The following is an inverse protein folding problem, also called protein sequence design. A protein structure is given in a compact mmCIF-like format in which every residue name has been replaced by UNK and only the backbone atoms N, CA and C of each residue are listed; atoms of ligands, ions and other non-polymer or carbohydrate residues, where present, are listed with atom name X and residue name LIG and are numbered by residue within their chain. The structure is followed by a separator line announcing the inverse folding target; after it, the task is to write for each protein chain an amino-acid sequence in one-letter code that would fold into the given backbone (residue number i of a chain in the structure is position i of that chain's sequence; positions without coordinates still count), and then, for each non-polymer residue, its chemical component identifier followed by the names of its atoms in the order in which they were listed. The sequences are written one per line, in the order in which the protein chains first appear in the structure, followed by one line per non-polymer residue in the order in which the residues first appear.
data_IF_235620629587
#
_entry.id   IF_235620629587
#
_cell.length_a   1.000
_cell.length_b   1.000
_cell.length_c   1.000
_cell.angle_alpha   90.00
_cell.angle_beta   90.00
_cell.angle_gamma   90.00
#
_symmetry.space_group_name_H-M   'P 1'
#
loop_
_entity.id
_entity.type
_entity.pdbx_description
1 polymer ?
#
# COMPACT_ATOMS: atom_id res chain seq x y z
N UNK A 1 25.88 16.73 -21.56
CA UNK A 1 25.55 16.51 -20.33
C UNK A 1 24.90 17.39 -19.84
N UNK A 2 24.56 18.64 -19.55
CA UNK A 2 24.17 19.82 -18.75
C UNK A 2 22.59 19.53 -18.91
N UNK A 3 22.24 19.21 -20.07
CA UNK A 3 20.38 18.38 -20.78
C UNK A 3 20.17 17.99 -19.83
N UNK A 4 21.03 16.73 -19.49
CA UNK A 4 20.73 15.20 -19.01
C UNK A 4 20.02 15.91 -17.40
N UNK A 5 21.24 16.14 -16.67
CA UNK A 5 20.89 16.53 -15.50
C UNK A 5 19.57 17.88 -14.87
N UNK A 6 19.42 18.74 -16.37
CA UNK A 6 18.06 19.58 -16.19
C UNK A 6 16.67 18.46 -16.38
N UNK A 7 16.82 17.55 -17.04
CA UNK A 7 15.76 16.54 -17.20
C UNK A 7 15.08 15.77 -15.87
N UNK A 8 16.71 15.11 -15.35
CA UNK A 8 16.86 14.62 -14.24
C UNK A 8 15.75 15.44 -12.99
N UNK A 9 16.23 16.69 -12.71
CA UNK A 9 15.91 17.67 -11.41
C UNK A 9 14.30 18.20 -11.73
N UNK A 10 13.87 17.71 -13.44
CA UNK A 10 12.73 18.82 -13.66
C UNK A 10 11.79 17.44 -13.02
N UNK A 11 11.28 16.21 -13.39
CA UNK A 11 11.13 15.25 -13.49
C UNK A 11 10.42 15.09 -11.95
N UNK A 12 11.68 15.54 -10.77
CA UNK A 12 11.64 15.57 -9.36
C UNK A 12 10.60 16.55 -8.54
N UNK A 13 10.56 17.97 -9.33
CA UNK A 13 10.10 18.83 -9.07
C UNK A 13 8.47 18.92 -9.71
N UNK A 14 8.34 18.21 -10.64
CA UNK A 14 7.16 18.26 -11.53
C UNK A 14 6.22 17.32 -10.08
N UNK A 15 6.44 16.55 -10.07
CA UNK A 15 5.48 15.36 -9.26
C UNK A 15 5.29 15.91 -7.40
N UNK A 16 6.02 16.77 -6.63
CA UNK A 16 5.99 17.04 -5.96
C UNK A 16 4.93 18.06 -5.56
N UNK A 17 5.24 19.34 -6.82
CA UNK A 17 4.48 20.65 -6.29
C UNK A 17 3.16 20.71 -7.33
N UNK A 18 2.84 19.97 -8.42
CA UNK A 18 2.08 20.24 -9.55
C UNK A 18 0.64 19.65 -9.34
N UNK A 19 0.18 18.70 -8.53
CA UNK A 19 -0.61 17.95 -8.79
C UNK A 19 -1.73 18.52 -8.11
N UNK A 20 -1.64 19.56 -7.14
CA UNK A 20 -2.10 20.28 -5.92
C UNK A 20 -3.03 21.04 -6.54
N UNK A 21 -2.19 22.39 -7.02
CA UNK A 21 -1.84 24.06 -7.22
C UNK A 21 -2.78 23.93 -8.81
N UNK A 22 -2.42 23.13 -9.82
CA UNK A 22 -3.16 22.99 -11.25
C UNK A 22 -4.41 22.83 -11.68
N UNK A 23 -4.63 21.10 -10.62
CA UNK A 23 -5.41 20.80 -11.13
C UNK A 23 -7.13 21.17 -9.97
N UNK A 24 -7.04 21.24 -8.96
CA UNK A 24 -7.92 21.57 -7.72
C UNK A 24 -7.74 20.28 -7.05
N UNK A 25 -7.35 19.11 -7.53
CA UNK A 25 -7.48 18.08 -6.96
C UNK A 25 -7.13 17.81 -5.53
N UNK A 26 -7.57 17.74 -4.64
CA UNK A 26 -7.50 17.53 -2.67
C UNK A 26 -6.52 15.78 -2.84
N UNK A 27 -6.05 15.90 -1.81
CA UNK A 27 -4.96 14.45 -1.66
C UNK A 27 -6.96 13.60 -1.16
N UNK A 28 -6.81 12.71 -1.39
CA UNK A 28 -7.90 11.67 -0.79
C UNK A 28 -7.26 11.26 1.16
N UNK A 29 -8.50 11.19 2.15
CA UNK A 29 -8.03 11.42 3.18
C UNK A 29 -7.86 9.52 3.45
N UNK A 30 -8.48 8.66 2.86
CA UNK A 30 -7.92 7.18 2.67
C UNK A 30 -7.34 7.13 1.32
N UNK A 31 -6.39 6.64 1.60
CA UNK A 31 -5.63 5.61 -0.05
C UNK A 31 -4.82 4.47 0.83
N UNK A 32 -5.36 3.42 -0.03
CA UNK A 32 -4.60 2.17 -0.31
C UNK A 32 -3.60 2.21 -1.36
N UNK A 33 -2.55 1.67 -0.85
CA UNK A 33 -1.16 1.57 -1.83
C UNK A 33 -0.38 -0.21 -1.43
N UNK A 34 -0.06 -0.36 -2.42
CA UNK A 34 0.58 -1.86 -2.58
C UNK A 34 1.73 -1.59 -2.65
N UNK A 35 2.93 -2.00 -1.68
CA UNK A 35 3.97 -2.05 -2.43
C UNK A 35 4.16 -3.43 -2.98
N UNK A 36 5.19 -3.42 -4.22
CA UNK A 36 4.79 -4.18 -4.92
C UNK A 36 6.74 -4.77 -5.01
N UNK A 37 7.24 -6.26 -4.84
CA UNK A 37 8.03 -6.70 -5.34
C UNK A 37 8.28 -7.65 -6.69
N UNK A 38 8.91 -6.66 -7.60
CA UNK A 38 8.80 -7.95 -9.04
C UNK A 38 9.70 -8.84 -9.24
N UNK A 39 9.93 -9.94 -9.47
CA UNK A 39 10.63 -10.37 -9.96
C UNK A 39 10.53 -11.30 -11.09
N UNK A 40 11.75 -11.13 -12.24
CA UNK A 40 11.40 -11.40 -13.61
C UNK A 40 12.42 -12.77 -13.63
N UNK A 41 11.43 -13.92 -14.22
CA UNK A 41 12.34 -15.13 -14.92
C UNK A 41 11.87 -14.86 -15.90
N UNK A 42 13.15 -15.46 -16.69
CA UNK A 42 12.86 -15.97 -18.37
C UNK A 42 11.55 -17.03 -18.41
N UNK A 43 11.04 -16.83 -19.13
CA UNK A 43 9.86 -18.02 -19.74
C UNK A 43 9.30 -17.80 -21.31
N UNK A 44 9.44 -18.76 -21.54
CA UNK A 44 9.36 -20.21 -21.02
C UNK A 44 10.60 -21.01 -21.36
N UNK A 45 11.05 -21.87 -20.61
CA UNK A 45 12.73 -22.61 -21.20
C UNK A 45 12.17 -23.49 -22.20
N UNK A 46 13.19 -23.94 -22.99
CA UNK A 46 13.77 -24.61 -24.37
C UNK A 46 12.85 -26.41 -23.69
N UNK A 47 13.34 -26.87 -22.17
CA UNK A 47 12.85 -27.66 -21.75
C UNK A 47 11.66 -28.05 -21.45
N UNK A 48 10.76 -26.54 -21.28
CA UNK A 48 9.60 -26.91 -21.05
C UNK A 48 8.71 -26.79 -22.30
N UNK A 49 8.89 -26.50 -23.30
CA UNK A 49 8.62 -26.20 -24.81
C UNK A 49 8.38 -27.86 -24.78
N UNK A 50 9.61 -28.54 -25.44
CA UNK A 50 10.03 -29.67 -25.59
C UNK A 50 9.07 -31.05 -24.47
N UNK A 51 9.00 -30.67 -23.56
CA UNK A 51 8.36 -32.09 -22.41
C UNK A 51 7.03 -31.45 -22.89
N UNK A 52 6.50 -29.94 -22.83
CA UNK A 52 4.76 -29.65 -23.36
C UNK A 52 4.50 -30.50 -23.98
N UNK A 53 4.99 -30.13 -25.59
CA UNK A 53 4.84 -30.85 -27.00
C UNK A 53 4.71 -32.60 -26.77
N UNK A 54 5.84 -33.05 -26.09
CA UNK A 54 5.69 -34.45 -26.07
C UNK A 54 5.10 -35.46 -25.41
N UNK A 55 4.74 -34.67 -24.02
CA UNK A 55 3.39 -35.40 -23.43
C UNK A 55 2.36 -34.88 -24.35
N UNK A 56 1.83 -34.02 -25.03
CA UNK A 56 0.62 -34.05 -26.03
C UNK A 56 0.87 -34.82 -26.58
N UNK A 57 1.29 -35.11 -27.41
CA UNK A 57 2.21 -36.42 -28.64
C UNK A 57 1.61 -37.77 -28.10
N UNK A 58 2.66 -37.50 -26.69
CA UNK A 58 2.26 -38.91 -26.30
C UNK A 58 0.44 -39.62 -25.50
N UNK A 59 -0.32 -38.44 -24.97
CA UNK A 59 -1.38 -38.23 -24.98
C UNK A 59 -2.23 -39.02 -25.70
N UNK A 60 -2.30 -38.06 -26.81
CA UNK A 60 -2.76 -38.11 -28.46
C UNK A 60 -2.36 -39.81 -28.81
N UNK A 61 -1.21 -40.36 -28.94
CA UNK A 61 -0.69 -41.52 -29.55
C UNK A 61 -1.02 -42.45 -28.41
N UNK A 62 -1.53 -42.24 -27.10
CA UNK A 62 -2.46 -43.10 -26.08
C UNK A 62 -3.99 -43.19 -26.50
N UNK A 63 -4.29 -41.83 -26.59
CA UNK A 63 -5.57 -41.61 -27.18
C UNK A 63 -6.25 -42.60 -28.09
N UNK A 64 -5.56 -42.58 -29.34
CA UNK A 64 -5.41 -43.11 -30.44
C UNK A 64 -5.37 -44.70 -30.18
N UNK A 65 -4.55 -44.86 -29.73
CA UNK A 65 -4.66 -46.52 -28.92
C UNK A 65 -6.15 -47.14 -28.59
N UNK A 66 -6.57 -45.98 -27.80
CA UNK A 66 -7.85 -46.04 -27.34
C UNK A 66 -9.15 -46.15 -28.39
N UNK A 67 -9.16 -45.68 -29.09
CA UNK A 67 -10.14 -44.78 -30.06
C UNK A 67 -10.21 -45.85 -31.05
N UNK A 68 -9.95 -47.34 -30.62
CA UNK A 68 -10.99 -48.16 -31.25
C UNK A 68 -12.26 -48.79 -30.58
N UNK A 69 -12.60 -48.29 -29.89
CA UNK A 69 -14.02 -47.97 -29.25
C UNK A 69 -14.02 -46.54 -28.32
N UNK A 70 -15.22 -46.32 -28.89
CA UNK A 70 -16.21 -45.38 -28.87
C UNK A 70 -15.55 -43.44 -28.87
N UNK A 71 -16.31 -43.27 -30.12
CA UNK A 71 -16.32 -41.93 -30.55
C UNK A 71 -17.52 -41.25 -29.40
N UNK A 72 -18.02 -39.81 -29.20
CA UNK A 72 -18.42 -38.83 -28.92
C UNK A 72 -18.73 -38.22 -27.26
N UNK A 73 -17.70 -36.97 -28.14
CA UNK A 73 -18.57 -35.82 -26.80
C UNK A 73 -17.58 -34.26 -27.33
N UNK A 74 -18.99 -33.79 -28.14
CA UNK A 74 -18.42 -32.93 -28.44
C UNK A 74 -18.51 -31.55 -27.79
N UNK A 75 -17.63 -30.88 -27.82
CA UNK A 75 -17.23 -29.68 -26.90
C UNK A 75 -18.15 -28.17 -26.80
N UNK A 76 -18.83 -27.19 -26.01
CA UNK A 76 -18.59 -25.89 -26.06
C UNK A 76 -18.59 -25.45 -24.78
N UNK A 77 -18.31 -23.71 -25.16
CA UNK A 77 -18.44 -22.56 -24.38
C UNK A 77 -16.84 -21.82 -24.76
N UNK A 78 -16.99 -21.17 -26.01
CA UNK A 78 -16.22 -19.69 -26.04
C UNK A 78 -17.08 -18.33 -26.72
N UNK A 79 -18.09 -17.61 -26.11
CA UNK A 79 -18.77 -16.61 -26.14
C UNK A 79 -18.31 -15.45 -25.30
N UNK A 80 -17.49 -14.46 -25.74
CA UNK A 80 -17.48 -13.17 -25.41
C UNK A 80 -16.02 -12.28 -25.32
N UNK A 81 -15.42 -12.10 -26.22
CA UNK A 81 -14.55 -11.00 -26.12
C UNK A 81 -13.91 -10.09 -27.50
N UNK A 82 -15.04 -10.26 -28.29
CA UNK A 82 -14.71 -9.57 -29.87
C UNK A 82 -14.58 -8.21 -30.40
N UNK A 83 -14.25 -7.31 -29.56
CA UNK A 83 -13.80 -5.96 -29.84
C UNK A 83 -12.05 -5.68 -29.91
N UNK A 84 -11.46 -5.97 -28.60
CA UNK A 84 -10.26 -6.06 -29.09
C UNK A 84 -8.92 -7.27 -29.47
N UNK A 85 -9.55 -7.99 -30.05
CA UNK A 85 -9.57 -9.51 -30.54
C UNK A 85 -8.34 -9.19 -31.59
N UNK A 86 -8.65 -8.06 -32.44
CA UNK A 86 -8.20 -7.98 -34.01
C UNK A 86 -6.27 -7.64 -33.86
N UNK A 87 -5.65 -7.14 -32.84
CA UNK A 87 -4.31 -7.15 -32.51
C UNK A 87 -3.99 -8.14 -32.38
N UNK A 88 -4.52 -8.86 -31.16
CA UNK A 88 -4.18 -10.35 -31.12
C UNK A 88 -4.24 -11.51 -32.30
N UNK A 89 -5.02 -10.95 -32.82
CA UNK A 89 -5.36 -11.81 -34.06
C UNK A 89 -4.41 -12.64 -34.92
N UNK A 90 -3.67 -11.28 -35.15
CA UNK A 90 -2.25 -11.50 -36.00
C UNK A 90 -1.11 -11.87 -34.99
N UNK A 91 -0.92 -12.01 -34.01
CA UNK A 91 0.30 -12.82 -33.26
C UNK A 91 -0.07 -13.69 -32.71
N UNK A 92 -1.09 -14.79 -33.09
CA UNK A 92 -1.94 -15.69 -32.86
C UNK A 92 -2.08 -16.51 -33.94
N UNK A 93 -1.41 -16.01 -35.15
CA UNK A 93 -1.37 -16.72 -36.46
C UNK A 93 -0.68 -18.07 -36.70
N UNK A 94 0.42 -17.77 -36.10
CA UNK A 94 1.34 -19.12 -36.78
C UNK A 94 0.68 -20.40 -35.26
N UNK A 95 0.40 -20.17 -34.27
CA UNK A 95 -0.36 -21.21 -33.18
C UNK A 95 -2.22 -21.38 -34.05
N UNK A 96 -2.56 -20.88 -34.65
CA UNK A 96 -4.08 -21.18 -35.25
C UNK A 96 -3.42 -22.32 -36.50
N UNK A 97 -2.32 -21.84 -37.57
CA UNK A 97 -1.57 -23.06 -38.00
C UNK A 97 -1.39 -24.29 -37.78
N UNK A 98 -0.43 -23.98 -36.47
CA UNK A 98 0.17 -25.39 -35.67
C UNK A 98 -1.13 -25.70 -34.93
N UNK A 99 -2.13 -25.55 -34.37
CA UNK A 99 -3.13 -25.85 -33.94
C UNK A 99 -3.81 -26.59 -35.26
N UNK A 100 -4.09 -26.47 -36.39
CA UNK A 100 -4.88 -26.66 -37.71
C UNK A 100 -4.11 -28.17 -37.99
N UNK A 101 -2.90 -28.18 -38.36
CA UNK A 101 -1.75 -29.59 -38.27
C UNK A 101 -1.91 -30.29 -37.50
N UNK A 102 -2.13 -29.91 -35.90
CA UNK A 102 -2.51 -30.79 -34.61
C UNK A 102 -4.06 -31.48 -35.08
N UNK A 103 -5.01 -30.82 -35.69
CA UNK A 103 -6.72 -31.30 -35.83
C UNK A 103 -6.10 -32.28 -37.01
N UNK A 104 -5.76 -32.12 -38.06
CA UNK A 104 -5.23 -32.76 -39.69
C UNK A 104 -4.19 -34.17 -38.69
N UNK A 105 -4.10 -34.28 -38.13
CA UNK A 105 -3.19 -35.94 -37.88
C UNK A 105 -1.48 -35.58 -38.28
N UNK A 106 -1.50 -34.20 -38.73
CA UNK A 106 0.23 -33.83 -38.91
C UNK A 106 1.08 -33.47 -37.57
N UNK A 107 1.26 -34.06 -36.54
CA UNK A 107 1.54 -33.98 -35.26
C UNK A 107 3.07 -33.89 -35.07
N UNK A 108 3.71 -34.79 -35.50
CA UNK A 108 5.21 -34.58 -35.91
C UNK A 108 5.98 -32.96 -36.80
N UNK A 109 4.87 -32.45 -38.00
CA UNK A 109 5.06 -31.40 -38.31
C UNK A 109 4.53 -30.21 -37.26
N UNK A 110 3.72 -30.26 -36.99
CA UNK A 110 3.26 -29.35 -35.88
C UNK A 110 4.81 -29.12 -34.90
N UNK A 111 4.93 -30.20 -33.97
CA UNK A 111 5.95 -30.11 -32.96
C UNK A 111 7.36 -29.37 -33.92
N UNK A 112 7.50 -29.93 -34.78
CA UNK A 112 8.83 -29.05 -35.60
C UNK A 112 8.80 -27.62 -35.66
N UNK A 113 7.56 -27.53 -36.36
CA UNK A 113 7.00 -25.48 -36.63
C UNK A 113 6.93 -25.10 -35.34
N UNK A 114 6.55 -25.52 -33.87
CA UNK A 114 6.61 -24.77 -32.75
C UNK A 114 7.93 -24.90 -32.35
N UNK A 115 9.03 -25.92 -32.51
CA UNK A 115 10.11 -25.56 -31.89
C UNK A 115 11.03 -24.69 -32.60
N UNK A 116 10.85 -24.72 -34.33
CA UNK A 116 11.64 -23.48 -34.79
C UNK A 116 11.22 -22.16 -34.89
N UNK A 117 9.63 -22.18 -34.21
CA UNK A 117 9.29 -20.94 -34.04
C UNK A 117 9.77 -19.79 -32.72
N UNK A 118 10.45 -19.06 -32.85
CA UNK A 118 10.79 -18.33 -31.90
C UNK A 118 10.32 -17.24 -31.31
N UNK A 119 8.57 -17.29 -31.62
CA UNK A 119 7.55 -16.07 -31.17
C UNK A 119 6.89 -16.52 -29.96
N UNK A 120 6.99 -17.83 -29.56
CA UNK A 120 6.27 -18.50 -28.05
C UNK A 120 7.65 -17.34 -27.27
N UNK A 121 8.67 -17.20 -27.45
CA UNK A 121 9.53 -16.55 -26.01
C UNK A 121 8.99 -14.96 -26.23
N UNK A 122 9.17 -14.73 -27.18
CA UNK A 122 8.78 -13.04 -27.39
C UNK A 122 7.50 -12.29 -27.20
N UNK A 123 6.38 -13.49 -27.57
CA UNK A 123 4.52 -13.29 -27.56
C UNK A 123 3.85 -13.55 -26.60
N UNK A 124 4.82 -14.35 -25.57
CA UNK A 124 3.76 -14.45 -24.08
C UNK A 124 4.66 -13.66 -22.85
N UNK A 125 4.07 -13.74 -22.23
CA UNK A 125 4.21 -12.95 -20.97
C UNK A 125 2.86 -13.97 -19.82
N UNK A 126 4.11 -14.43 -18.62
CA UNK A 126 3.58 -15.36 -17.93
C UNK A 126 3.33 -13.92 -16.63
N UNK A 127 2.49 -13.60 -16.03
CA UNK A 127 2.22 -12.52 -14.40
C UNK A 127 1.29 -13.73 -13.91
N UNK A 128 2.16 -13.57 -12.49
CA UNK A 128 1.60 -14.50 -11.06
C UNK A 128 1.77 -13.13 -10.24
N UNK A 129 0.58 -12.61 -9.51
CA UNK A 129 0.26 -11.96 -8.75
C UNK A 129 0.00 -13.10 -7.52
N UNK A 130 1.09 -12.53 -6.50
CA UNK A 130 0.96 -13.57 -4.90
C UNK A 130 0.95 -12.34 -3.72
N UNK A 131 0.17 -12.20 -2.89
CA UNK A 131 0.19 -11.33 -1.76
C UNK A 131 0.96 -12.67 -0.97
N UNK A 132 2.21 -11.97 -0.20
CA UNK A 132 3.19 -13.15 0.89
C UNK A 132 2.59 -12.97 2.02
N UNK A 133 1.96 -11.76 2.42
CA UNK A 133 1.78 -11.58 3.90
C UNK A 133 -0.04 -10.92 3.80
N UNK A 134 -1.05 -11.52 4.55
CA UNK A 134 -2.20 -10.46 4.60
C UNK A 134 -2.46 -9.46 5.88
N UNK A 135 -1.23 -8.90 6.12
CA UNK A 135 -0.62 -7.92 6.85
C UNK A 135 -1.06 -6.46 6.31
N UNK A 136 -1.89 -5.85 6.97
CA UNK A 136 -1.84 -4.13 6.30
C UNK A 136 -1.66 -3.46 7.10
N UNK A 137 -0.10 -2.56 6.14
CA UNK A 137 0.43 -1.60 7.41
C UNK A 137 -0.62 -0.21 7.40
N UNK A 138 -1.01 -0.24 8.20
CA UNK A 138 -2.16 1.23 8.39
C UNK A 138 -1.23 2.27 8.85
N UNK A 139 -1.14 3.59 8.31
CA UNK A 139 -0.52 4.67 8.49
C UNK A 139 -1.64 5.68 8.60
N UNK A 140 -1.74 6.23 9.68
CA UNK A 140 -2.73 7.12 10.14
C UNK A 140 -1.74 8.75 10.69
N UNK A 141 -2.15 9.52 9.89
CA UNK A 141 -1.87 10.55 10.49
C UNK A 141 -2.44 10.84 11.44
N UNK A 142 -1.91 11.75 12.94
CA UNK A 142 -2.31 11.65 14.23
C UNK A 142 -2.33 12.78 14.67
N UNK A 143 -2.91 14.05 14.83
CA UNK A 143 -2.45 15.29 14.92
C UNK A 143 -1.85 15.41 15.89
N UNK A 144 -0.44 16.57 15.55
CA UNK A 144 0.71 16.28 16.74
C UNK A 144 -0.01 17.33 17.56
N UNK A 145 -0.97 17.87 17.90
CA UNK A 145 -1.25 18.63 18.91
C UNK A 145 -2.82 18.49 19.10
N UNK A 146 -3.38 17.84 20.20
CA UNK A 146 -4.99 17.59 20.35
C UNK A 146 -5.28 18.69 20.79
N UNK A 147 -6.65 19.34 21.36
CA UNK A 147 -7.67 19.77 22.27
C UNK A 147 -7.30 20.04 23.56
N UNK A 148 -7.36 18.66 24.01
CA UNK A 148 -6.99 18.44 25.45
C UNK A 148 -5.57 18.48 25.70
N UNK A 149 -4.48 18.45 24.90
CA UNK A 149 -3.26 18.61 25.39
C UNK A 149 -3.35 20.97 25.26
N UNK A 150 -3.99 21.11 24.60
CA UNK A 150 -4.01 22.72 24.27
C UNK A 150 -5.02 23.28 25.70
N UNK A 151 -5.54 22.66 26.02
CA UNK A 151 -6.51 22.69 27.56
C UNK A 151 -5.37 23.00 28.63
N UNK A 152 -4.99 21.54 28.57
CA UNK A 152 -4.10 21.10 30.01
C UNK A 152 -3.00 22.06 29.98
N UNK A 153 -2.25 22.44 28.92
CA UNK A 153 -1.29 23.95 28.88
C UNK A 153 -1.73 25.05 28.95
N UNK A 154 -3.13 25.39 28.79
CA UNK A 154 -3.12 26.56 29.43
C UNK A 154 -3.89 26.65 30.78
N UNK A 155 -4.17 25.56 31.07
CA UNK A 155 -4.92 25.07 32.15
C UNK A 155 -3.63 25.40 33.34
N UNK A 156 -2.55 25.09 32.86
CA UNK A 156 -1.18 25.06 33.79
C UNK A 156 -0.64 26.30 34.04
N UNK A 157 -0.94 26.92 32.70
CA UNK A 157 -0.58 28.73 32.56
C UNK A 157 -1.30 29.30 33.46
N UNK A 158 -2.54 29.30 33.38
CA UNK A 158 -3.69 29.88 33.98
C UNK A 158 -3.54 29.57 35.36
N UNK A 159 -3.61 28.50 36.16
CA UNK A 159 -3.63 27.96 37.59
C UNK A 159 -2.16 28.72 38.54
N UNK A 160 -0.88 28.40 37.22
CA UNK A 160 0.07 29.45 38.03
C UNK A 160 -0.33 30.76 38.09
N UNK A 161 -0.47 31.42 37.13
CA UNK A 161 -0.99 32.78 36.90
C UNK A 161 -1.87 33.52 38.12
N UNK A 162 -2.96 32.56 38.52
CA UNK A 162 -4.17 32.69 39.75
C UNK A 162 -3.02 32.74 41.19
N UNK A 163 -2.24 31.62 41.15
CA UNK A 163 -1.53 31.54 41.97
C UNK A 163 -0.94 32.83 42.49
N UNK A 164 0.00 33.21 41.36
CA UNK A 164 0.89 34.14 41.64
C UNK A 164 0.50 35.43 41.86
N UNK A 165 -1.23 35.71 40.76
CA UNK A 165 -1.74 36.67 41.86
C UNK A 165 -2.28 36.88 43.46
N UNK A 166 -3.30 35.37 43.55
CA UNK A 166 -3.39 35.42 44.92
C UNK A 166 -1.97 35.86 46.28
N UNK A 167 -1.18 35.55 45.91
CA UNK A 167 0.08 36.02 46.61
C UNK A 167 0.39 37.05 46.88
N UNK A 168 0.24 37.78 45.69
CA UNK A 168 0.57 39.15 45.31
C UNK A 168 -0.58 39.94 46.16
N UNK A 169 -1.34 39.76 46.27
CA UNK A 169 -2.55 40.03 46.85
C UNK A 169 -3.29 40.07 48.24
N UNK A 170 -2.33 39.27 48.82
CA UNK A 170 -1.83 38.97 50.12
C UNK A 170 -0.79 39.43 50.34
N UNK A 171 0.35 39.67 50.13
CA UNK A 171 1.42 40.78 50.50
C UNK A 171 1.46 42.16 50.11
N UNK A 172 0.07 42.59 49.58
CA UNK A 172 -0.39 43.80 49.14
C UNK A 172 -1.51 44.47 50.32
N UNK A 173 -2.19 43.08 50.68
CA UNK A 173 -3.00 43.38 52.20
C UNK A 173 -2.26 43.40 53.43
N UNK A 174 -1.26 43.01 53.63
CA UNK A 174 -0.08 42.72 54.56
C UNK A 174 0.38 43.73 54.79
N UNK A 175 0.97 44.66 53.31
CA UNK A 175 1.87 46.03 53.41
C UNK A 175 0.41 47.38 53.84
N UNK A 176 -0.73 47.12 53.29
CA UNK A 176 -2.00 48.06 53.50
C UNK A 176 -2.02 48.18 55.14
N UNK A 177 -1.83 47.24 56.00
CA UNK A 177 -2.31 46.67 57.54
C UNK A 177 -1.24 47.22 58.27
N UNK A 178 -0.07 47.11 57.69
CA UNK A 178 1.41 47.50 57.88
C UNK A 178 1.12 49.19 57.88
N UNK A 179 0.97 49.72 56.55
CA UNK A 179 0.76 50.94 56.01
C UNK A 179 -0.30 52.11 57.54
N UNK A 180 -1.37 51.35 57.58
CA UNK A 180 -2.42 52.02 58.32
C UNK A 180 -2.37 52.05 60.02
N UNK A 181 -1.43 51.32 60.49
CA UNK A 181 -0.60 52.04 61.78
C UNK A 181 -0.76 50.79 63.13
N UNK A 182 -1.09 49.98 62.77
CA UNK A 182 -1.09 48.78 63.67
C UNK A 182 -0.37 47.87 64.15
N UNK A 183 0.94 48.16 64.74
CA UNK A 183 1.78 47.55 65.57
C UNK A 183 1.38 45.85 65.62
N UNK A 184 2.12 45.03 65.30
CA UNK A 184 2.24 44.07 64.79
C UNK A 184 1.49 42.85 65.76
N UNK A 185 0.26 41.69 64.84
CA UNK A 185 0.29 40.35 66.13
C UNK A 185 0.49 39.81 64.87
N UNK A 186 1.88 39.50 65.04
CA UNK A 186 3.06 38.39 65.08
C UNK A 186 2.12 37.07 65.58
N UNK A 187 1.79 35.93 65.66
CA UNK A 187 1.16 35.01 66.15
C UNK A 187 -0.36 35.06 66.56
N UNK A 188 -1.17 34.71 65.80
CA UNK A 188 -2.29 34.47 66.49
C UNK A 188 -2.83 33.02 65.62
N UNK A 189 -2.54 33.29 64.50
CA UNK A 189 -3.20 32.13 63.04
C UNK A 189 -2.07 30.91 62.68
N UNK A 190 -1.01 31.02 63.35
CA UNK A 190 0.24 29.68 63.29
C UNK A 190 -0.51 28.61 63.87
N UNK A 191 -2.06 28.81 64.70
CA UNK A 191 -2.72 27.65 65.45
C UNK A 191 -3.72 26.77 64.55
N UNK A 192 -4.11 27.10 63.44
CA UNK A 192 -4.84 26.31 62.75
C UNK A 192 -4.43 26.10 61.45
N UNK A 193 -3.31 26.05 61.26
CA UNK A 193 -2.33 25.08 60.19
C UNK A 193 -1.79 24.18 60.63
N UNK A 194 -2.28 23.94 61.88
CA UNK A 194 -1.55 22.81 62.76
C UNK A 194 -2.56 21.56 62.98
N UNK A 195 -3.50 21.20 62.44
CA UNK A 195 -4.46 20.21 62.52
C UNK A 195 -4.71 19.36 61.84
N UNK A 196 -4.00 19.54 60.52
CA UNK A 196 -4.59 18.47 58.98
C UNK A 196 -3.61 17.92 58.67
N UNK A 197 -2.31 17.84 59.71
CA UNK A 197 -0.77 16.99 59.10
C UNK A 197 -0.27 15.64 60.26
N UNK A 198 -1.65 15.31 60.76
CA UNK A 198 -1.90 14.09 61.64
C UNK A 198 -2.81 13.13 61.26
N UNK A 199 -3.10 12.71 60.30
CA UNK A 199 -3.59 11.78 60.13
C UNK A 199 -3.52 10.89 58.50
N UNK A 200 -3.34 9.55 58.19
CA UNK A 200 -2.61 8.42 57.33
C UNK A 200 -0.88 8.28 57.61
N UNK A 201 -0.66 7.43 58.28
CA UNK A 201 0.07 6.32 58.44
C UNK A 201 -0.90 5.07 58.10
N UNK A 202 -1.28 4.45 57.21
CA UNK A 202 -1.39 2.75 57.16
C UNK A 202 -1.63 3.16 55.59
#
# INVERSE_FOLDING_TARGET
MKRFITRMYCSTTITRNMLAADTGCRAPCIRYSYDMQISIAQWPTKRFITNSANNQLHRKKQAAKRQSKSANFEGSYAKQEEEDESRFVGLLKPYAAIQNMTTNGEEVEAVDLLMHTQNVEQNFLSIIVSCPNFDSIRVEEKAVVTLNSLFSQIGGLLSTWVGITMICIVEVAEFLDVLCGRIPRFLHNSAFLRKEKLHVYC
#
